data_IF_848884113713
#
_entry.id   IF_848884113713
#
_cell.length_a   1.000
_cell.length_b   1.000
_cell.length_c   1.000
_cell.angle_alpha   90.00
_cell.angle_beta   90.00
_cell.angle_gamma   90.00
#
_symmetry.space_group_name_H-M   'P 1'
#
loop_
_entity.id
_entity.type
_entity.pdbx_description
1 polymer ?
#
# COMPACT_ATOMS: atom_id res chain seq x y z
N UNK A 1 -9.20 -17.42 9.99
CA UNK A 1 -9.54 -16.51 8.87
C UNK A 1 -8.44 -16.40 7.93
N UNK A 2 -7.30 -16.25 8.37
CA UNK A 2 -5.89 -16.54 7.62
C UNK A 2 -5.96 -17.70 6.33
N UNK A 3 -6.48 -19.21 6.47
CA UNK A 3 -6.59 -19.93 5.06
C UNK A 3 -7.52 -19.65 4.82
N UNK A 4 -8.67 -18.73 4.83
CA UNK A 4 -9.72 -18.45 4.04
C UNK A 4 -9.77 -17.48 3.09
N UNK A 5 -8.61 -16.66 3.76
CA UNK A 5 -7.98 -15.17 2.92
C UNK A 5 -7.03 -15.53 2.40
N UNK A 6 -5.62 -15.90 2.57
CA UNK A 6 -4.97 -16.63 2.26
C UNK A 6 -4.64 -17.00 0.60
N UNK A 7 -5.48 -18.21 0.16
CA UNK A 7 -5.85 -19.01 -0.90
C UNK A 7 -6.34 -17.95 -1.97
N UNK A 8 -8.13 -17.59 -1.65
CA UNK A 8 -8.55 -17.12 -2.67
C UNK A 8 -8.23 -15.31 -2.80
N UNK A 9 -7.88 -14.87 -1.51
CA UNK A 9 -7.15 -12.93 -1.91
C UNK A 9 -5.72 -13.40 -2.89
N UNK A 10 -4.88 -14.23 -2.01
CA UNK A 10 -3.12 -14.10 -2.37
C UNK A 10 -2.53 -14.74 -3.37
N UNK A 11 -3.13 -16.06 -3.48
CA UNK A 11 -2.36 -17.22 -4.12
C UNK A 11 -2.84 -17.59 -5.57
N UNK A 12 -4.27 -17.33 -5.39
CA UNK A 12 -5.14 -17.72 -6.90
C UNK A 12 -5.04 -16.42 -7.86
N UNK A 13 -5.61 -15.99 -9.22
CA UNK A 13 -6.53 -15.05 -10.09
C UNK A 13 -7.68 -14.97 -9.29
N UNK A 14 -8.02 -13.82 -9.53
CA UNK A 14 -9.60 -13.60 -8.46
C UNK A 14 -10.59 -14.01 -9.61
N UNK A 15 -11.44 -14.96 -8.93
CA UNK A 15 -12.26 -15.79 -9.63
C UNK A 15 -13.37 -14.75 -9.91
N UNK A 16 -14.24 -15.52 -10.90
CA UNK A 16 -15.60 -14.84 -11.70
C UNK A 16 -16.71 -14.10 -10.51
N UNK A 17 -16.82 -15.30 -9.45
CA UNK A 17 -17.16 -15.60 -8.54
C UNK A 17 -16.99 -14.63 -7.26
N UNK A 18 -16.41 -13.84 -7.36
CA UNK A 18 -15.74 -12.85 -6.16
C UNK A 18 -16.10 -12.24 -5.48
N UNK A 19 -17.92 -12.58 -5.47
CA UNK A 19 -19.10 -11.67 -4.39
C UNK A 19 -19.00 -12.80 -3.55
N UNK A 20 -18.65 -14.16 -3.33
CA UNK A 20 -18.32 -14.96 -2.26
C UNK A 20 -17.27 -14.36 -1.52
N UNK A 21 -16.42 -14.05 -2.01
CA UNK A 21 -15.43 -13.44 -0.83
C UNK A 21 -15.70 -11.83 -0.16
N UNK A 22 -16.27 -11.18 -1.01
CA UNK A 22 -17.61 -9.70 -0.59
C UNK A 22 -18.46 -10.21 0.88
N UNK A 23 -19.19 -11.71 0.54
CA UNK A 23 -20.57 -11.46 0.77
C UNK A 23 -20.20 -12.41 2.19
N UNK A 24 -19.43 -12.66 2.89
CA UNK A 24 -18.40 -13.52 3.92
C UNK A 24 -17.41 -12.76 4.69
N UNK A 25 -17.68 -12.39 5.98
CA UNK A 25 -16.68 -11.93 6.87
C UNK A 25 -16.02 -13.09 7.35
N UNK A 26 -14.73 -13.19 7.01
CA UNK A 26 -13.91 -14.45 7.17
C UNK A 26 -13.30 -14.25 8.78
N UNK A 27 -12.98 -13.42 9.85
CA UNK A 27 -13.17 -12.94 11.04
C UNK A 27 -13.47 -13.57 11.65
N UNK A 28 -13.44 -14.91 12.91
CA UNK A 28 -14.05 -15.58 13.89
C UNK A 28 -15.07 -14.29 14.93
N UNK A 29 -15.18 -13.63 14.77
CA UNK A 29 -15.82 -12.77 15.59
C UNK A 29 -16.38 -13.53 16.77
N UNK A 30 -16.11 -12.98 18.25
CA UNK A 30 -16.70 -13.65 19.41
C UNK A 30 -17.69 -13.28 20.10
N UNK A 31 -18.94 -13.53 20.00
CA UNK A 31 -20.25 -13.54 20.10
C UNK A 31 -20.23 -12.61 21.76
N UNK A 32 -20.61 -11.50 21.57
CA UNK A 32 -20.69 -10.42 22.30
C UNK A 32 -22.21 -10.40 23.31
N UNK A 33 -22.60 -10.73 24.12
CA UNK A 33 -23.74 -10.18 25.01
C UNK A 33 -24.24 -9.16 25.68
N UNK A 34 -24.86 -8.61 24.78
CA UNK A 34 -25.16 -7.35 25.43
C UNK A 34 -26.70 -7.19 25.84
N UNK A 35 -27.61 -6.93 27.05
CA UNK A 35 -29.23 -7.20 27.03
C UNK A 35 -29.12 -8.69 26.11
N UNK A 36 -30.57 -8.39 25.87
CA UNK A 36 -31.30 -9.96 24.91
C UNK A 36 -30.42 -9.77 23.79
N UNK A 37 -29.45 -9.40 23.14
CA UNK A 37 -28.79 -9.20 22.10
C UNK A 37 -27.57 -9.55 21.95
N UNK A 38 -27.41 -10.47 21.21
CA UNK A 38 -25.92 -11.40 20.70
C UNK A 38 -25.41 -10.58 19.69
N UNK A 39 -24.58 -9.88 19.88
CA UNK A 39 -23.63 -9.04 18.51
C UNK A 39 -22.48 -9.92 18.48
N UNK A 40 -21.81 -9.30 17.05
CA UNK A 40 -20.71 -9.61 16.48
C UNK A 40 -19.95 -8.74 15.97
N UNK A 41 -18.25 -8.38 16.70
CA UNK A 41 -17.69 -7.67 15.53
C UNK A 41 -17.60 -7.93 14.43
N UNK A 42 -17.99 -6.59 13.23
CA UNK A 42 -18.51 -6.63 11.98
C UNK A 42 -17.41 -5.65 11.51
N UNK A 43 -16.60 -4.86 12.57
CA UNK A 43 -15.33 -4.35 11.70
C UNK A 43 -14.16 -3.98 13.00
N UNK A 44 -13.19 -3.73 12.78
CA UNK A 44 -11.86 -3.56 13.17
C UNK A 44 -12.02 -3.23 14.54
N UNK A 45 -12.80 -1.47 14.69
CA UNK A 45 -12.75 -0.75 15.94
C UNK A 45 -14.01 -1.48 17.02
N UNK A 46 -14.62 -2.38 16.51
CA UNK A 46 -15.61 -2.93 17.32
C UNK A 46 -14.98 -4.13 17.92
N UNK A 47 -13.80 -5.14 16.78
CA UNK A 47 -12.61 -6.11 17.81
C UNK A 47 -12.04 -5.55 18.64
N UNK A 48 -11.52 -4.61 18.80
CA UNK A 48 -10.32 -3.54 20.02
C UNK A 48 -11.71 -3.05 20.83
N UNK A 49 -12.91 -2.56 20.78
CA UNK A 49 -13.82 -1.86 22.03
C UNK A 49 -14.78 -3.50 22.48
N UNK A 50 -14.25 -4.66 22.05
CA UNK A 50 -15.60 -5.90 22.47
C UNK A 50 -15.00 -7.11 23.06
N UNK A 51 -13.45 -6.83 22.11
CA UNK A 51 -12.54 -8.55 22.53
C UNK A 51 -11.49 -8.31 22.46
N UNK A 52 -11.13 -6.73 22.99
CA UNK A 52 -9.50 -6.77 23.80
C UNK A 52 -10.11 -5.60 24.79
N UNK A 53 -9.67 -5.91 26.19
CA UNK A 53 -9.70 -5.53 27.03
C UNK A 53 -9.09 -4.06 28.02
N UNK A 54 -7.82 -3.68 26.68
CA UNK A 54 -6.87 -2.70 26.85
C UNK A 54 -7.16 -1.87 25.98
N UNK A 55 -7.09 -0.32 26.07
CA UNK A 55 -7.45 0.54 25.24
C UNK A 55 -6.36 0.51 24.41
N UNK A 56 -5.33 0.53 24.79
CA UNK A 56 -3.74 0.28 24.43
C UNK A 56 -3.62 -0.72 22.88
N UNK A 57 -4.03 -1.65 23.29
CA UNK A 57 -4.54 -2.84 22.59
C UNK A 57 -5.43 -2.40 21.21
N UNK A 58 -6.11 -1.86 21.55
CA UNK A 58 -7.13 -0.87 20.56
C UNK A 58 -6.41 -0.45 19.71
N UNK A 59 -5.69 0.67 20.16
CA UNK A 59 -5.27 1.60 19.68
C UNK A 59 -3.68 0.89 18.73
N UNK A 60 -3.23 0.34 19.14
CA UNK A 60 -2.28 -1.27 18.38
C UNK A 60 -3.03 -0.98 17.21
N UNK A 61 -4.21 -2.35 17.32
CA UNK A 61 -5.09 -3.00 16.12
C UNK A 61 -5.23 -1.86 15.53
N UNK A 62 -5.96 -0.67 15.96
CA UNK A 62 -6.24 0.20 14.64
C UNK A 62 -5.16 0.92 14.02
N UNK A 63 -3.56 1.20 15.07
CA UNK A 63 -2.89 1.54 14.06
C UNK A 63 -2.32 0.78 12.36
N UNK A 64 -2.39 -0.88 13.01
CA UNK A 64 -1.98 -1.38 11.53
C UNK A 64 -3.04 -1.40 10.71
N UNK A 65 -4.46 -0.57 10.25
CA UNK A 65 -5.40 -0.75 9.73
C UNK A 65 -4.67 0.90 8.73
N UNK A 66 -4.67 1.90 10.12
CA UNK A 66 -4.17 3.35 9.58
C UNK A 66 -3.13 3.40 9.11
N UNK A 67 -1.43 2.61 9.12
CA UNK A 67 -0.74 2.41 8.56
C UNK A 67 -0.87 1.99 6.90
N UNK A 68 -1.71 1.03 7.08
CA UNK A 68 -2.01 0.70 5.56
C UNK A 68 -3.25 1.41 4.56
N UNK A 69 -3.02 2.66 5.29
CA UNK A 69 -4.74 3.36 4.48
C UNK A 69 -5.71 3.27 5.13
N UNK A 70 -6.00 2.53 5.29
CA UNK A 70 -7.43 1.98 6.00
C UNK A 70 -8.67 2.43 7.18
N UNK A 71 -9.18 3.14 7.15
CA UNK A 71 -10.06 3.89 7.98
C UNK A 71 -10.47 2.41 9.26
N UNK A 72 -9.62 2.44 10.56
CA UNK A 72 -10.24 1.29 11.22
C UNK A 72 -11.93 1.55 11.72
N UNK A 73 -12.44 2.49 11.93
CA UNK A 73 -13.53 2.81 12.29
C UNK A 73 -14.68 1.92 11.02
N UNK A 74 -14.67 2.23 10.16
CA UNK A 74 -14.84 1.20 9.21
C UNK A 74 -14.76 -0.05 8.31
N UNK A 75 -13.63 -0.04 8.29
CA UNK A 75 -12.50 -1.14 8.29
C UNK A 75 -13.30 -2.56 8.63
N UNK A 76 -13.54 -3.63 7.69
CA UNK A 76 -13.96 -5.44 8.23
C UNK A 76 -12.85 -5.60 9.30
N UNK A 77 -13.73 -6.70 10.09
CA UNK A 77 -12.97 -7.48 11.12
C UNK A 77 -12.11 -8.25 10.16
N UNK A 78 -12.08 -8.64 9.56
CA UNK A 78 -11.06 -9.16 8.66
C UNK A 78 -10.23 -8.59 8.50
N UNK A 79 -9.63 -7.46 8.73
CA UNK A 79 -8.80 -6.30 8.66
C UNK A 79 -7.77 -6.67 9.59
N UNK A 80 -8.33 -7.62 11.00
CA UNK A 80 -7.41 -8.22 12.01
C UNK A 80 -6.35 -9.26 11.66
N UNK A 81 -6.41 -9.29 10.24
CA UNK A 81 -5.42 -10.17 9.71
C UNK A 81 -4.15 -9.34 9.72
N UNK A 82 -4.11 -8.45 9.54
CA UNK A 82 -2.97 -7.60 9.21
C UNK A 82 -2.08 -7.71 10.14
N UNK A 83 -2.57 -7.06 11.34
CA UNK A 83 -1.10 -7.78 12.60
C UNK A 83 -0.69 -8.91 12.55
N UNK A 84 -1.72 -9.94 12.20
CA UNK A 84 -1.37 -11.48 11.97
C UNK A 84 -0.42 -11.73 11.37
N UNK A 85 -0.14 -11.13 10.34
CA UNK A 85 1.00 -11.01 8.90
C UNK A 85 2.10 -11.03 9.23
N UNK A 86 2.23 -9.83 10.47
CA UNK A 86 3.64 -9.44 10.94
C UNK A 86 3.95 -10.24 11.75
N UNK A 87 2.89 -10.62 13.01
CA UNK A 87 3.04 -11.31 14.35
C UNK A 87 3.38 -12.91 13.83
N UNK A 88 2.80 -13.62 12.55
CA UNK A 88 3.55 -15.01 12.17
C UNK A 88 4.33 -15.40 11.57
N UNK A 89 4.68 -14.25 10.88
CA UNK A 89 5.33 -14.46 9.47
C UNK A 89 6.87 -13.25 9.80
N UNK A 90 6.67 -12.41 11.04
CA UNK A 90 7.75 -11.57 10.77
C UNK A 90 7.55 -10.20 9.82
N UNK A 91 8.42 -9.26 10.06
CA UNK A 91 8.99 -8.29 9.39
C UNK A 91 10.18 -8.32 8.85
N UNK A 92 10.49 -8.06 8.06
CA UNK A 92 12.12 -7.99 7.03
C UNK A 92 13.01 -6.52 6.75
N UNK A 93 13.91 -6.43 6.48
CA UNK A 93 14.93 -5.41 6.25
C UNK A 93 15.74 -5.72 5.51
N UNK A 94 15.99 -5.00 4.39
CA UNK A 94 16.82 -5.12 3.35
C UNK A 94 17.98 -4.30 3.58
N UNK A 95 19.67 -4.84 3.86
CA UNK A 95 20.27 -4.15 4.27
C UNK A 95 21.08 -3.10 2.77
N UNK A 96 21.21 -1.99 2.89
CA UNK A 96 21.32 -0.81 2.19
C UNK A 96 20.14 0.18 1.88
N UNK A 97 19.20 -0.89 2.60
CA UNK A 97 17.62 -0.16 2.05
C UNK A 97 16.49 -0.75 1.20
N UNK A 98 15.43 -0.58 0.56
CA UNK A 98 14.31 -1.43 0.09
C UNK A 98 15.00 -0.99 -1.32
N UNK A 99 15.83 0.38 -1.90
CA UNK A 99 16.37 0.29 -3.38
C UNK A 99 16.93 -0.83 -3.71
N UNK A 100 17.77 -1.53 -2.70
CA UNK A 100 18.36 -2.56 -3.67
C UNK A 100 18.14 -3.76 -3.82
N UNK A 101 16.37 -4.27 -2.90
CA UNK A 101 15.99 -4.98 -4.11
C UNK A 101 15.59 -4.49 -5.42
N UNK A 102 15.12 -3.29 -5.62
CA UNK A 102 15.04 -2.58 -7.17
C UNK A 102 15.99 -3.29 -8.13
N UNK A 103 17.30 -2.86 -7.31
CA UNK A 103 18.51 -2.99 -7.92
C UNK A 103 18.64 -4.23 -8.37
N UNK A 104 18.65 -5.14 -7.49
CA UNK A 104 19.03 -6.83 -8.05
C UNK A 104 17.96 -7.53 -9.22
N UNK A 105 16.61 -7.31 -9.04
CA UNK A 105 15.37 -7.00 -9.65
C UNK A 105 16.02 -6.88 -11.23
N UNK A 106 16.49 -5.57 -11.13
CA UNK A 106 16.86 -5.03 -12.48
C UNK A 106 17.61 -5.85 -13.12
N UNK A 107 18.94 -5.91 -12.12
CA UNK A 107 19.94 -7.00 -12.98
C UNK A 107 19.68 -7.80 -13.63
N UNK A 108 19.16 -8.60 -11.82
CA UNK A 108 18.85 -10.18 -12.39
C UNK A 108 17.68 -10.19 -14.05
N UNK A 109 16.91 -8.74 -14.62
CA UNK A 109 16.30 -9.10 -15.53
C UNK A 109 17.25 -8.51 -16.60
N UNK A 110 18.10 -8.04 -16.36
CA UNK A 110 19.48 -8.03 -17.67
C UNK A 110 19.88 -9.19 -18.06
N UNK A 111 19.95 -9.81 -16.88
CA UNK A 111 20.83 -11.05 -16.72
C UNK A 111 20.01 -12.13 -17.53
N UNK A 112 18.96 -11.72 -17.76
CA UNK A 112 17.76 -12.46 -18.75
C UNK A 112 17.34 -11.71 -19.98
N UNK A 113 17.87 -11.18 -20.20
CA UNK A 113 17.65 -10.22 -21.64
C UNK A 113 16.56 -9.28 -21.61
N UNK A 114 16.03 -8.81 -20.74
CA UNK A 114 15.03 -7.96 -20.23
C UNK A 114 15.49 -6.61 -21.18
N UNK A 115 14.90 -5.79 -21.98
CA UNK A 115 14.87 -4.68 -22.25
C UNK A 115 14.23 -3.67 -21.51
N UNK A 116 14.79 -2.34 -20.83
CA UNK A 116 14.27 -1.73 -20.31
C UNK A 116 14.83 0.12 -21.30
N UNK A 117 13.63 0.53 -21.35
CA UNK A 117 13.53 2.16 -22.41
C UNK A 117 13.36 2.91 -21.32
N UNK A 118 13.80 3.74 -20.40
CA UNK A 118 13.05 4.75 -19.97
C UNK A 118 13.09 6.10 -20.90
N UNK A 119 12.49 6.74 -20.54
CA UNK A 119 11.76 8.67 -21.01
C UNK A 119 11.20 8.16 -21.70
N UNK A 120 10.19 6.29 -21.90
CA UNK A 120 9.11 6.27 -22.99
C UNK A 120 7.99 6.02 -22.50
N UNK A 121 6.92 7.29 -22.22
CA UNK A 121 5.69 7.75 -21.92
C UNK A 121 4.94 6.85 -22.71
N UNK A 122 4.13 5.69 -22.18
CA UNK A 122 3.02 5.16 -23.12
C UNK A 122 1.89 5.87 -22.99
N UNK A 123 1.23 6.23 -24.17
CA UNK A 123 0.08 7.13 -24.77
C UNK A 123 -1.03 6.20 -24.77
N UNK A 124 -0.93 5.23 -25.77
CA UNK A 124 -2.01 4.17 -25.78
C UNK A 124 -1.86 2.77 -25.96
N UNK A 125 -2.27 1.89 -26.13
CA UNK A 125 -2.28 0.60 -25.82
C UNK A 125 -3.72 0.15 -27.18
N UNK A 126 -2.34 -0.23 -28.03
CA UNK A 126 -2.85 -0.32 -29.68
C UNK A 126 -3.85 -1.96 -29.41
N UNK A 127 -5.14 -2.33 -30.18
CA UNK A 127 -5.95 -2.96 -30.46
C UNK A 127 -6.16 -3.33 -31.51
N UNK A 128 -5.80 -4.35 -32.19
CA UNK A 128 -6.30 -5.25 -33.33
C UNK A 128 -7.37 -6.44 -33.59
N UNK A 129 -8.16 -6.60 -34.07
CA UNK A 129 -8.90 -7.66 -33.60
C UNK A 129 -9.42 -7.97 -32.75
N UNK A 130 -10.00 -6.60 -31.97
CA UNK A 130 -10.13 -7.19 -30.34
C UNK A 130 -9.45 -7.26 -29.07
N UNK A 131 -7.71 -7.81 -29.57
CA UNK A 131 -6.89 -8.22 -29.13
C UNK A 131 -5.71 -7.28 -28.55
N UNK A 132 -5.12 -6.95 -27.66
CA UNK A 132 -4.01 -6.08 -27.48
C UNK A 132 -2.68 -6.35 -28.31
N UNK A 133 -2.22 -5.51 -29.71
CA UNK A 133 -1.46 -5.37 -30.59
C UNK A 133 -0.45 -5.06 -30.17
N UNK A 134 -0.30 -3.97 -29.01
CA UNK A 134 1.14 -2.96 -28.38
C UNK A 134 1.09 -2.21 -27.62
N UNK A 135 1.83 -0.93 -27.87
CA UNK A 135 2.08 0.41 -27.28
C UNK A 135 2.36 1.37 -27.99
N UNK A 136 1.81 2.90 -28.39
CA UNK A 136 1.98 3.54 -28.82
C UNK A 136 2.79 4.80 -27.60
N UNK A 137 4.12 5.38 -27.88
CA UNK A 137 4.38 6.33 -26.67
C UNK A 137 4.42 7.62 -27.58
N UNK A 138 4.53 8.62 -26.04
CA UNK A 138 4.46 10.17 -26.45
C UNK A 138 5.11 10.54 -27.50
N UNK A 139 5.82 9.59 -28.01
CA UNK A 139 6.95 10.47 -29.34
C UNK A 139 6.10 10.44 -30.63
N UNK A 140 5.34 9.35 -30.48
CA UNK A 140 4.69 8.65 -32.11
C UNK A 140 5.27 7.33 -31.87
N UNK A 141 6.53 6.65 -31.50
CA UNK A 141 7.04 5.71 -31.56
C UNK A 141 5.48 4.31 -31.42
N UNK A 142 5.81 3.56 -32.16
CA UNK A 142 4.98 2.05 -32.17
C UNK A 142 6.16 1.16 -31.49
N UNK A 143 5.30 0.08 -30.92
CA UNK A 143 6.07 -0.71 -30.06
C UNK A 143 4.99 -2.01 -30.37
N UNK A 144 5.10 -2.81 -31.55
CA UNK A 144 4.47 -4.32 -31.18
C UNK A 144 4.48 -5.34 -30.13
N UNK A 145 3.68 -5.66 -29.76
CA UNK A 145 3.95 -6.97 -28.39
C UNK A 145 2.03 -7.84 -28.82
N UNK A 146 3.06 -9.00 -27.99
CA UNK A 146 1.81 -9.94 -28.23
C UNK A 146 0.94 -10.22 -27.12
N UNK A 147 1.70 -9.42 -25.85
CA UNK A 147 1.06 -8.97 -24.85
C UNK A 147 1.26 -8.06 -24.15
N UNK A 148 0.60 -6.79 -23.54
CA UNK A 148 0.33 -5.90 -22.89
C UNK A 148 0.26 -6.16 -21.31
N UNK A 149 0.88 -5.92 -20.63
CA UNK A 149 1.07 -5.78 -19.02
C UNK A 149 0.70 -4.62 -18.75
N UNK A 150 0.09 -4.03 -18.29
CA UNK A 150 -0.10 -2.24 -17.69
C UNK A 150 0.16 -2.69 -16.25
N UNK A 151 0.68 -1.60 -15.68
CA UNK A 151 0.65 -1.01 -14.25
C UNK A 151 -0.96 0.04 -14.09
N UNK A 152 -1.41 -0.71 -13.03
CA UNK A 152 -2.58 0.12 -12.16
C UNK A 152 -4.26 -0.16 -13.68
N UNK A 153 -5.12 -0.76 -13.29
CA UNK A 153 -6.36 -1.02 -13.86
C UNK A 153 -7.10 0.63 -14.01
N UNK A 154 -7.11 1.24 -13.15
CA UNK A 154 -7.69 2.12 -13.30
C UNK A 154 -7.07 3.36 -14.54
N UNK A 155 -5.92 3.40 -14.37
CA UNK A 155 -5.28 4.11 -15.76
C UNK A 155 -5.69 3.54 -16.88
N UNK A 156 -5.86 2.26 -16.93
CA UNK A 156 -5.92 1.61 -18.26
C UNK A 156 -6.86 1.73 -18.96
N UNK A 157 -7.78 2.23 -18.25
CA UNK A 157 -9.46 2.57 -18.89
C UNK A 157 -9.03 4.32 -19.72
N UNK A 158 -7.84 5.05 -19.53
CA UNK A 158 -7.35 6.06 -20.59
C UNK A 158 -6.37 5.45 -21.58
N UNK A 159 -5.93 4.66 -21.57
CA UNK A 159 -5.07 4.06 -22.44
C UNK A 159 -5.56 2.99 -23.90
N UNK A 160 -6.81 2.47 -23.41
CA UNK A 160 -7.59 1.98 -24.02
C UNK A 160 -8.71 2.33 -24.94
N UNK A 161 -8.77 1.93 -26.38
CA UNK A 161 -9.94 2.47 -27.18
C UNK A 161 -11.38 1.44 -26.34
N UNK A 162 -11.93 1.44 -24.98
CA UNK A 162 -12.88 0.89 -24.42
C UNK A 162 -12.63 0.56 -23.19
N UNK A 163 -13.16 0.21 -22.54
CA UNK A 163 -13.60 -0.29 -20.83
C UNK A 163 -13.10 -1.87 -20.91
N UNK A 164 -11.64 -2.14 -19.87
CA UNK A 164 -10.58 -2.96 -19.86
C UNK A 164 -11.64 -3.84 -18.77
N UNK A 165 -12.82 -3.74 -18.42
CA UNK A 165 -13.36 -4.29 -17.17
C UNK A 165 -14.66 -4.18 -17.33
N UNK A 166 -15.26 -5.04 -17.40
CA UNK A 166 -17.02 -5.41 -17.73
C UNK A 166 -17.52 -5.08 -17.10
N UNK A 167 -19.19 -5.76 -17.12
CA UNK A 167 -20.22 -5.48 -15.77
C UNK A 167 -19.74 -6.64 -15.06
N UNK A 168 -20.15 -6.87 -13.78
CA UNK A 168 -19.99 -7.67 -12.83
C UNK A 168 -18.19 -8.36 -12.25
N UNK A 169 -17.29 -7.38 -12.98
CA UNK A 169 -16.23 -7.55 -12.70
C UNK A 169 -16.05 -6.49 -10.90
N UNK A 170 -14.59 -6.55 -10.53
CA UNK A 170 -14.44 -6.09 -9.84
C UNK A 170 -13.81 -4.30 -10.48
N UNK A 171 -14.72 -3.50 -10.29
CA UNK A 171 -14.61 -2.03 -10.87
C UNK A 171 -13.41 -1.47 -9.98
N UNK A 172 -12.80 -0.89 -11.26
CA UNK A 172 -11.38 0.00 -10.74
C UNK A 172 -11.56 1.06 -10.25
N UNK A 173 -11.36 1.55 -9.15
CA UNK A 173 -11.61 3.12 -8.69
C UNK A 173 -10.48 4.04 -8.82
N UNK A 174 -10.81 5.35 -9.23
CA UNK A 174 -9.54 6.24 -8.61
C UNK A 174 -9.11 6.08 -7.82
N UNK A 175 -7.47 6.25 -8.39
CA UNK A 175 -6.90 5.67 -6.85
C UNK A 175 -6.62 7.11 -5.95
N UNK A 176 -7.11 8.32 -6.10
CA UNK A 176 -6.69 9.25 -5.82
C UNK A 176 -8.37 9.58 -4.24
N UNK A 177 -9.03 8.15 -3.97
CA UNK A 177 -9.57 8.07 -3.66
C UNK A 177 -9.02 7.24 -1.76
N UNK A 178 -7.45 7.19 -1.77
CA UNK A 178 -7.00 6.31 -1.10
C UNK A 178 -5.72 7.42 -0.17
N UNK A 179 -5.55 7.15 1.00
CA UNK A 179 -4.59 8.16 1.74
C UNK A 179 -3.00 8.20 0.63
N UNK A 180 -2.31 9.31 1.16
CA UNK A 180 -1.17 8.75 0.36
C UNK A 180 -0.34 9.13 2.02
N UNK A 181 1.23 8.95 1.79
CA UNK A 181 2.04 9.15 2.78
C UNK A 181 3.02 10.06 2.85
N UNK A 182 2.94 10.61 3.80
CA UNK A 182 4.71 11.56 4.23
C UNK A 182 5.30 11.10 4.84
N UNK A 183 6.57 11.28 4.35
CA UNK A 183 8.09 10.68 4.64
C UNK A 183 8.93 11.99 5.08
N UNK A 184 9.24 11.45 6.33
CA UNK A 184 10.43 12.58 6.54
C UNK A 184 11.96 11.51 6.95
N UNK A 185 13.15 12.00 5.73
CA UNK A 185 14.07 11.16 5.71
C UNK A 185 14.92 11.83 6.92
N UNK A 186 15.71 11.65 7.93
CA UNK A 186 16.74 12.24 8.80
C UNK A 186 18.10 11.81 9.05
N UNK A 187 19.04 12.47 8.67
CA UNK A 187 20.29 12.88 9.47
C UNK A 187 20.74 13.03 10.53
N UNK A 188 21.05 12.07 11.80
CA UNK A 188 21.26 13.08 12.69
C UNK A 188 22.50 12.33 13.51
N UNK A 189 23.21 13.57 13.80
CA UNK A 189 24.27 13.80 14.57
C UNK A 189 24.40 12.65 15.72
N UNK A 190 25.20 11.64 16.15
CA UNK A 190 25.26 11.23 17.38
C UNK A 190 25.22 9.31 16.88
N UNK A 191 25.26 8.44 17.30
CA UNK A 191 25.19 7.12 17.14
C UNK A 191 23.94 7.02 17.53
N UNK A 192 23.06 5.69 17.11
CA UNK A 192 22.08 4.97 17.57
C UNK A 192 22.43 4.46 18.74
N UNK A 193 21.21 4.39 19.80
CA UNK A 193 21.07 4.00 20.84
C UNK A 193 21.49 2.19 20.99
N UNK A 194 22.19 1.69 21.86
CA UNK A 194 22.82 0.32 21.57
C UNK A 194 21.07 -0.28 21.98
N UNK A 195 20.53 -1.54 21.49
CA UNK A 195 19.14 -2.06 21.53
C UNK A 195 17.87 -0.73 21.34
N UNK A 196 18.12 -0.13 20.41
CA UNK A 196 16.76 0.22 19.96
C UNK A 196 16.15 -0.28 18.44
N UNK A 197 14.97 0.21 19.11
CA UNK A 197 14.05 -0.96 18.32
C UNK A 197 14.24 -0.57 16.77
N UNK A 198 14.11 -1.37 15.88
CA UNK A 198 14.23 -1.04 14.47
C UNK A 198 13.25 0.04 14.09
N UNK A 199 11.85 -0.41 14.50
CA UNK A 199 10.61 0.46 14.34
C UNK A 199 10.24 0.44 15.26
N UNK A 200 9.66 2.09 16.05
CA UNK A 200 8.58 2.34 17.00
C UNK A 200 7.43 2.55 16.15
N UNK A 201 6.64 2.66 16.70
CA UNK A 201 5.04 3.31 16.54
C UNK A 201 4.47 4.46 17.41
N UNK A 202 4.77 5.60 17.29
CA UNK A 202 4.01 6.33 17.91
C UNK A 202 2.96 7.09 17.90
N UNK A 203 1.87 6.25 18.56
CA UNK A 203 0.20 6.38 18.34
C UNK A 203 0.20 7.89 19.02
N UNK A 204 -1.19 8.24 17.92
CA UNK A 204 -1.32 9.88 18.12
C UNK A 204 -2.43 9.97 19.78
N UNK A 205 -1.98 10.82 20.42
CA UNK A 205 -3.01 11.13 21.50
C UNK A 205 -4.21 11.77 20.97
N UNK A 206 -4.79 12.06 20.08
CA UNK A 206 -5.89 12.51 19.27
C UNK A 206 -6.02 11.46 18.67
N UNK A 207 -6.64 10.00 18.73
CA UNK A 207 -6.85 9.22 17.84
C UNK A 207 -8.54 9.40 16.93
N UNK A 208 -9.55 9.94 17.60
CA UNK A 208 -10.28 10.57 16.75
C UNK A 208 -10.09 11.75 15.48
N UNK A 209 -9.65 12.46 16.41
CA UNK A 209 -8.90 13.44 15.41
C UNK A 209 -8.56 13.13 14.04
N UNK A 210 -7.54 12.12 14.04
CA UNK A 210 -6.62 11.26 13.13
C UNK A 210 -7.90 10.42 12.38
N UNK A 211 -8.94 10.29 12.61
CA UNK A 211 -9.92 9.61 11.68
C UNK A 211 -10.49 10.89 10.67
N UNK A 212 -9.97 12.32 10.47
CA UNK A 212 -10.32 13.38 10.08
C UNK A 212 -9.52 13.24 8.44
N UNK A 213 -8.74 12.55 8.41
CA UNK A 213 -8.04 12.20 7.21
C UNK A 213 -9.06 11.91 6.27
N UNK A 214 -9.93 10.49 6.80
CA UNK A 214 -10.53 10.02 5.25
C UNK A 214 -11.80 10.53 5.56
N UNK A 215 -12.36 11.31 6.96
CA UNK A 215 -13.41 12.10 6.89
C UNK A 215 -13.83 13.09 5.81
N UNK A 216 -12.77 13.82 6.19
CA UNK A 216 -12.50 15.36 5.49
C UNK A 216 -11.76 15.72 4.63
N UNK A 217 -10.34 14.53 4.32
CA UNK A 217 -9.48 14.80 3.34
C UNK A 217 -8.43 15.82 4.10
N UNK A 218 -8.67 15.98 5.73
CA UNK A 218 -7.43 16.84 6.26
C UNK A 218 -6.39 15.84 7.14
N UNK A 219 -5.12 16.63 6.99
CA UNK A 219 -4.31 15.96 7.66
C UNK A 219 -4.32 16.28 9.38
N UNK A 220 -3.99 15.25 10.05
CA UNK A 220 -3.97 15.20 11.26
C UNK A 220 -2.83 16.49 12.24
N UNK A 221 -4.15 16.72 13.20
CA UNK A 221 -3.40 17.48 14.13
C UNK A 221 -2.33 17.20 14.83
N UNK A 222 -1.81 15.91 15.82
CA UNK A 222 -1.37 14.98 16.12
C UNK A 222 -1.57 14.13 15.46
N UNK A 223 0.19 13.72 14.05
CA UNK A 223 -0.22 11.92 13.77
C UNK A 223 0.51 11.16 14.35
N UNK A 224 -0.09 9.59 14.22
CA UNK A 224 0.61 8.63 14.64
C UNK A 224 1.96 8.35 13.55
N UNK A 225 2.78 7.95 14.35
CA UNK A 225 4.26 8.22 13.48
C UNK A 225 4.74 6.88 13.59
N UNK A 226 5.34 6.12 12.49
CA UNK A 226 6.12 5.29 12.26
C UNK A 226 7.61 5.95 12.06
N UNK A 227 8.37 5.59 13.26
CA UNK A 227 9.97 5.25 13.35
C UNK A 227 10.70 4.73 13.23
N UNK A 228 11.40 4.62 11.78
CA UNK A 228 12.47 3.67 11.62
C UNK A 228 13.92 3.95 11.62
N UNK A 229 14.40 3.00 12.89
CA UNK A 229 16.23 3.47 12.94
C UNK A 229 16.58 2.22 12.47
N UNK A 230 17.07 1.60 11.29
CA UNK A 230 17.57 0.69 10.71
C UNK A 230 18.85 0.55 11.48
N UNK A 231 19.15 -0.31 11.68
CA UNK A 231 20.83 -0.27 12.74
C UNK A 231 21.42 -1.02 11.28
N UNK A 232 21.93 -0.02 10.20
CA UNK A 232 22.57 -0.60 8.86
C UNK A 232 23.78 0.46 8.47
N UNK A 233 25.17 0.06 8.70
CA UNK A 233 26.13 0.91 8.66
C UNK A 233 26.34 1.38 7.04
N UNK A 234 25.58 0.86 6.23
CA UNK A 234 25.53 1.58 4.74
C UNK A 234 24.36 2.73 4.73
N UNK A 235 23.78 3.05 5.71
CA UNK A 235 22.68 4.36 5.78
C UNK A 235 23.48 5.46 6.49
N UNK A 236 24.82 5.52 6.73
CA UNK A 236 25.58 6.11 7.62
C UNK A 236 26.97 6.10 7.50
N UNK A 237 27.52 7.54 7.44
CA UNK A 237 29.12 7.62 6.93
C UNK A 237 29.94 7.15 7.99
N UNK A 238 29.49 6.83 9.11
CA UNK A 238 30.40 6.56 10.35
C UNK A 238 29.25 6.19 11.58
N UNK A 239 30.10 5.67 12.60
CA UNK A 239 29.17 5.39 13.55
C UNK A 239 28.77 6.68 14.50
N UNK A 240 29.45 7.82 14.58
CA UNK A 240 28.86 9.24 15.01
C UNK A 240 27.45 9.68 14.66
N UNK A 241 26.75 9.11 13.47
CA UNK A 241 25.92 9.34 12.56
C UNK A 241 24.56 8.41 12.72
N UNK A 242 23.20 8.43 12.68
CA UNK A 242 22.38 7.53 12.48
C UNK A 242 21.45 8.43 11.09
N UNK A 243 20.81 7.15 10.82
CA UNK A 243 20.18 7.42 9.91
C UNK A 243 18.61 7.02 10.74
N UNK A 244 17.75 8.15 10.25
CA UNK A 244 16.03 7.50 10.40
C UNK A 244 15.03 8.02 10.02
N UNK A 245 13.95 7.23 9.42
CA UNK A 245 12.85 7.62 8.39
C UNK A 245 11.58 7.89 9.57
N UNK A 246 11.07 9.00 9.32
CA UNK A 246 9.18 8.95 9.94
C UNK A 246 8.21 8.87 8.73
N UNK A 247 7.67 7.84 8.88
CA UNK A 247 5.97 8.13 7.93
C UNK A 247 4.78 8.10 8.70
N UNK A 248 4.13 8.78 7.90
CA UNK A 248 2.56 9.28 8.53
C UNK A 248 1.91 8.85 7.43
N UNK A 249 0.67 8.76 7.54
CA UNK A 249 -0.92 8.18 6.73
C UNK A 249 -1.20 9.61 6.52
N UNK A 250 -1.47 10.47 5.47
CA UNK A 250 -2.21 11.87 5.13
C UNK A 250 -2.80 11.53 3.56
N UNK A 251 -3.54 12.64 3.84
CA UNK A 251 -4.57 12.36 2.55
C UNK A 251 -3.96 12.70 1.29
N UNK A 252 -4.49 12.29 0.12
CA UNK A 252 -4.07 12.35 -1.45
C UNK A 252 -3.62 14.06 -1.59
N UNK A 253 -2.90 14.17 -2.84
CA UNK A 253 -2.50 15.33 -3.07
C UNK A 253 -3.58 16.25 -3.47
N UNK A 254 -4.99 15.17 -4.22
CA UNK A 254 -5.99 15.87 -4.90
C UNK A 254 -6.98 16.01 -3.40
N UNK A 255 -6.93 16.14 -2.54
CA UNK A 255 -7.65 16.00 -1.30
C UNK A 255 -7.12 17.33 -0.29
N UNK A 256 -6.13 17.64 -0.45
CA UNK A 256 -5.20 18.79 0.68
C UNK A 256 -4.12 19.36 -0.46
N UNK A 257 -3.80 20.39 -0.69
CA UNK A 257 -2.79 21.36 -1.05
C UNK A 257 -1.06 21.53 -0.21
N UNK A 258 -0.82 19.82 -0.88
CA UNK A 258 0.72 19.68 -0.11
C UNK A 258 1.34 20.29 -0.67
N UNK A 259 1.17 21.59 -2.04
CA UNK A 259 2.45 22.44 -2.38
C UNK A 259 2.05 23.23 -2.06
N UNK A 260 1.08 24.11 -1.25
CA UNK A 260 1.43 25.62 -0.64
C UNK A 260 2.39 25.92 0.13
N UNK A 261 2.75 27.01 0.48
CA UNK A 261 3.99 27.51 0.94
C UNK A 261 3.72 27.41 2.51
N UNK A 262 4.92 26.26 2.89
CA UNK A 262 5.01 25.72 4.17
C UNK A 262 4.06 25.05 5.17
N UNK A 263 3.61 24.39 4.35
CA UNK A 263 2.56 23.44 4.34
C UNK A 263 2.86 21.86 5.18
N UNK A 264 4.26 21.37 4.03
CA UNK A 264 4.45 20.20 4.11
C UNK A 264 5.65 20.39 5.33
N UNK A 265 6.40 21.39 5.13
CA UNK A 265 7.21 21.74 6.69
C UNK A 265 6.58 21.80 7.88
N UNK A 266 5.30 22.51 7.77
CA UNK A 266 4.46 22.28 8.96
C UNK A 266 3.86 20.99 9.81
N UNK A 267 3.76 20.61 8.31
CA UNK A 267 3.44 18.75 9.09
C UNK A 267 4.36 17.72 9.45
N UNK A 268 5.68 17.95 8.59
CA UNK A 268 7.09 17.64 9.04
C UNK A 268 7.71 17.78 10.43
N UNK A 269 6.79 19.00 11.11
CA UNK A 269 7.67 19.67 12.40
C UNK A 269 6.66 18.94 13.52
N UNK A 270 5.00 18.58 12.95
CA UNK A 270 4.48 17.90 14.19
C UNK A 270 4.73 16.34 14.38
N UNK A 271 5.79 15.84 12.84
CA UNK A 271 5.94 14.68 12.55
C UNK A 271 7.18 14.24 13.42
N UNK A 272 8.10 15.11 13.63
CA UNK A 272 9.20 15.24 14.43
C UNK A 272 8.99 15.43 15.78
N UNK A 273 8.09 16.18 16.28
CA UNK A 273 7.37 16.48 17.52
C UNK A 273 7.13 15.66 18.37
N UNK A 274 6.13 14.31 17.34
CA UNK A 274 5.63 12.94 17.55
C UNK A 274 6.48 11.83 18.24
N UNK A 275 7.69 12.35 17.46
CA UNK A 275 8.75 11.13 17.08
C UNK A 275 9.76 11.22 18.47
N UNK A 276 9.89 12.52 18.80
CA UNK A 276 10.49 13.01 20.37
C UNK A 276 9.71 12.30 21.39
N UNK A 277 8.44 11.60 21.38
CA UNK A 277 8.04 10.80 22.54
C UNK A 277 8.90 9.90 22.13
N UNK A 278 9.31 9.20 21.43
CA UNK A 278 9.90 7.94 21.34
C UNK A 278 11.80 7.85 21.08
N UNK A 279 12.06 9.57 21.14
CA UNK A 279 13.03 9.37 20.87
C UNK A 279 14.05 11.43 21.27
N UNK A 280 14.07 11.50 22.53
CA UNK A 280 14.35 12.41 23.77
C UNK A 280 15.43 13.28 22.68
N UNK A 281 15.21 14.40 22.53
CA UNK A 281 16.48 15.44 22.06
C UNK A 281 16.55 14.94 20.48
N UNK A 282 15.59 14.72 19.81
CA UNK A 282 15.63 14.27 18.28
C UNK A 282 16.08 15.17 17.80
N UNK A 283 15.30 16.97 17.96
CA UNK A 283 15.75 17.70 16.73
C UNK A 283 17.30 18.35 17.00
N UNK A 284 17.78 18.38 18.17
CA UNK A 284 19.14 18.69 18.22
C UNK A 284 20.22 17.84 17.53
N UNK A 285 20.20 16.46 17.48
CA UNK A 285 20.68 16.05 16.58
C UNK A 285 20.43 16.03 15.18
N UNK A 286 19.29 16.59 14.87
CA UNK A 286 18.83 16.38 13.10
C UNK A 286 20.38 17.41 12.33
N UNK A 287 21.08 17.21 11.79
CA UNK A 287 22.24 17.28 10.56
C UNK A 287 21.61 17.85 9.55
N UNK A 288 20.50 17.01 8.86
CA UNK A 288 19.79 17.19 7.69
C UNK A 288 18.27 16.92 7.52
N UNK A 289 17.29 17.06 6.82
CA UNK A 289 16.82 16.51 6.41
C UNK A 289 15.55 16.32 4.77
N UNK A 290 15.38 15.27 4.84
CA UNK A 290 14.32 15.75 3.17
C UNK A 290 12.79 15.06 3.58
N UNK A 291 12.18 16.25 2.97
CA UNK A 291 10.11 16.21 3.52
C UNK A 291 9.36 15.43 1.72
N UNK A 292 9.39 14.23 2.27
CA UNK A 292 8.77 14.08 1.15
C UNK A 292 7.34 13.57 0.90
N UNK A 293 6.07 14.16 0.22
CA UNK A 293 4.88 14.27 0.14
C UNK A 293 4.01 13.46 -0.56
N UNK A 294 2.65 13.20 -0.68
CA UNK A 294 2.26 12.39 -1.61
C UNK A 294 2.32 13.18 -3.12
N UNK A 295 2.75 14.59 -3.32
CA UNK A 295 2.91 15.12 -5.05
C UNK A 295 4.45 14.47 -4.95
N UNK A 296 5.34 13.84 -4.33
CA UNK A 296 6.22 13.41 -4.87
C UNK A 296 6.15 12.06 -5.00
N UNK A 297 5.48 11.18 -4.33
CA UNK A 297 4.91 10.02 -4.54
C UNK A 297 4.29 9.89 -6.15
N UNK A 298 3.63 10.72 -6.78
CA UNK A 298 2.73 11.17 -7.62
C UNK A 298 3.55 11.75 -8.70
N UNK A 299 4.43 12.12 -8.72
CA UNK A 299 5.53 12.75 -9.60
C UNK A 299 6.09 11.35 -9.90
N UNK A 300 6.85 10.79 -9.18
CA UNK A 300 7.44 9.26 -9.18
C UNK A 300 7.35 8.08 -9.81
N UNK A 301 5.91 8.01 -9.23
CA UNK A 301 5.08 6.40 -9.74
C UNK A 301 3.80 7.03 -10.64
N UNK A 302 3.41 8.14 -11.33
CA UNK A 302 2.38 8.91 -11.75
C UNK A 302 1.27 8.36 -11.10
N UNK A 303 1.19 7.93 -9.92
CA UNK A 303 -0.55 7.29 -9.01
C UNK A 303 -0.84 8.71 -8.82
N UNK A 304 -2.06 8.49 -8.76
CA UNK A 304 -2.74 9.98 -8.90
C UNK A 304 -3.00 10.36 -7.66
N UNK A 305 -2.75 11.80 -7.33
CA UNK A 305 -2.68 12.40 -5.88
C UNK A 305 -1.53 11.72 -5.30
N UNK A 306 -0.44 10.82 -5.39
CA UNK A 306 0.76 9.70 -4.47
C UNK A 306 -0.11 8.95 -3.74
N UNK A 307 -2.02 8.59 -3.91
CA UNK A 307 -2.16 7.46 -3.41
C UNK A 307 -1.49 6.31 -3.15
N UNK A 308 -1.85 5.95 -1.95
CA UNK A 308 -1.03 4.15 -1.64
C UNK A 308 -2.14 3.23 -1.37
N UNK A 309 -2.10 1.91 -2.31
CA UNK A 309 -3.28 1.35 -2.59
C UNK A 309 -3.69 0.46 -1.10
N UNK A 310 -4.94 -0.07 -0.48
CA UNK A 310 -4.52 -0.58 0.90
C UNK A 310 -4.69 -2.13 0.08
N UNK A 311 -4.60 -3.13 1.40
CA UNK A 311 -4.53 -4.54 0.71
C UNK A 311 -5.69 -4.94 0.61
N UNK A 312 -6.59 -5.57 -0.50
CA UNK A 312 -7.77 -6.60 -0.42
C UNK A 312 -7.69 -7.33 1.11
N UNK A 313 -9.25 -6.75 1.01
CA UNK A 313 -9.76 -7.19 2.67
C UNK A 313 -11.39 -8.14 2.17
N UNK A 314 -11.67 -9.20 2.10
CA UNK A 314 -12.69 -9.83 1.64
C UNK A 314 -13.28 -9.88 3.18
N UNK A 315 -15.03 -9.31 3.05
CA UNK A 315 -15.44 -9.08 3.63
C UNK A 315 -17.16 -8.08 2.73
N UNK A 316 -18.04 -7.72 3.39
CA UNK A 316 -19.04 -7.19 2.89
C UNK A 316 -18.60 -5.68 2.79
N UNK A 317 -17.71 -5.37 4.00
CA UNK A 317 -17.24 -3.77 4.36
C UNK A 317 -15.76 -3.62 3.41
N UNK A 318 -15.57 -4.79 2.95
CA UNK A 318 -13.94 -4.87 2.18
C UNK A 318 -13.46 -4.37 1.21
N UNK A 319 -12.81 -4.14 0.43
CA UNK A 319 -12.44 -3.61 -0.61
C UNK A 319 -11.45 -4.53 -1.39
N UNK A 320 -11.99 -5.26 -2.30
CA UNK A 320 -11.16 -6.21 -3.40
C UNK A 320 -10.27 -4.92 -4.51
N UNK A 321 -9.33 -5.38 -5.18
CA UNK A 321 -8.37 -4.91 -6.51
C UNK A 321 -9.59 -5.95 -7.78
N UNK A 322 -9.09 -4.79 -8.93
CA UNK A 322 -9.69 -5.66 -10.09
C UNK A 322 -8.60 -6.99 -10.73
N UNK A 323 -8.95 -7.93 -11.17
CA UNK A 323 -8.39 -8.96 -11.83
C UNK A 323 -7.75 -8.39 -12.42
N UNK A 324 -6.42 -9.39 -12.45
CA UNK A 324 -5.45 -9.27 -13.22
C UNK A 324 -5.58 -9.51 -15.14
N UNK A 325 -6.83 -9.94 -15.01
CA UNK A 325 -7.10 -10.08 -16.66
C UNK A 325 -8.04 -8.72 -16.75
N UNK A 326 -7.84 -8.49 -18.14
CA UNK A 326 -9.46 -7.62 -18.43
C UNK A 326 -10.24 -8.21 -20.16
N UNK A 327 -11.08 -7.31 -20.12
CA UNK A 327 -11.64 -7.95 -21.44
C UNK A 327 -11.23 -7.81 -22.52
N UNK A 328 -10.11 -7.27 -22.80
CA UNK A 328 -9.31 -7.21 -23.90
C UNK A 328 -8.39 -8.17 -23.60
N UNK A 329 -8.20 -9.67 -24.50
CA UNK A 329 -7.40 -10.60 -24.62
C UNK A 329 -6.20 -9.97 -25.35
N UNK A 330 -4.86 -10.85 -24.25
CA UNK A 330 -3.43 -10.15 -24.52
C UNK A 330 -3.17 -9.46 -23.69
N UNK A 331 -4.08 -8.13 -23.01
CA UNK A 331 -3.96 -6.98 -21.80
C UNK A 331 -4.05 -7.55 -20.50
N UNK A 332 -3.26 -7.74 -20.14
CA UNK A 332 -3.40 -7.65 -18.47
C UNK A 332 -2.92 -6.65 -17.41
N UNK A 333 -3.34 -6.67 -16.23
CA UNK A 333 -2.74 -5.79 -14.86
C UNK A 333 -2.46 -5.69 -14.13
N UNK A 334 -1.03 -5.81 -13.82
CA UNK A 334 -0.27 -6.37 -12.63
C UNK A 334 -0.04 -4.92 -11.40
N UNK A 335 0.36 -5.07 -10.57
CA UNK A 335 1.02 -4.46 -9.57
C UNK A 335 0.39 -3.86 -8.15
N UNK A 336 0.23 -3.41 -7.45
CA UNK A 336 -0.60 -3.23 -6.06
C UNK A 336 -1.71 -2.19 -6.02
N UNK A 337 -2.29 -2.09 -7.21
CA UNK A 337 -3.36 -1.72 -7.65
C UNK A 337 -4.43 -2.85 -8.34
N UNK A 338 -3.57 -3.98 -8.66
CA UNK A 338 -4.29 -5.44 -9.29
C UNK A 338 -4.63 -6.34 -8.35
N UNK A 339 -5.23 -6.84 -8.12
CA UNK A 339 -5.53 -8.05 -7.37
C UNK A 339 -3.87 -9.01 -6.91
N UNK A 340 -3.60 -9.28 -6.08
CA UNK A 340 -4.43 -9.44 -4.79
C UNK A 340 -4.07 -7.81 -4.03
N UNK A 341 -3.49 -6.78 -4.87
CA UNK A 341 -3.38 -5.49 -4.44
C UNK A 341 -2.93 -5.23 -2.79
N UNK A 342 -2.53 -4.15 -2.90
CA UNK A 342 -1.50 -4.08 -2.00
C UNK A 342 -0.59 -3.44 -2.06
N UNK A 343 0.63 -3.27 -1.01
CA UNK A 343 2.21 -3.13 -1.04
C UNK A 343 3.27 -3.96 -1.58
N UNK A 344 4.40 -3.99 -1.79
CA UNK A 344 5.74 -4.71 -2.43
C UNK A 344 5.53 -6.06 -2.42
N UNK A 345 5.08 -6.67 -1.16
CA UNK A 345 4.87 -8.22 -1.43
C UNK A 345 3.65 -8.83 -2.60
N UNK A 346 2.64 -7.89 -2.36
CA UNK A 346 1.77 -8.49 -3.08
C UNK A 346 1.43 -7.71 -4.51
N UNK A 347 2.54 -6.69 -5.17
CA UNK A 347 2.84 -6.42 -6.50
C UNK A 347 3.40 -7.89 -7.04
N UNK A 348 4.45 -8.05 -6.13
CA UNK A 348 5.47 -9.62 -6.76
C UNK A 348 4.01 -10.57 -6.97
N UNK A 349 3.32 -10.67 -6.34
CA UNK A 349 2.77 -11.74 -6.19
C UNK A 349 1.63 -11.85 -7.45
N UNK A 350 1.08 -10.61 -7.39
CA UNK A 350 0.46 -9.84 -8.90
C UNK A 350 1.36 -10.17 -9.97
N UNK A 351 2.62 -9.99 -9.95
CA UNK A 351 3.65 -10.69 -11.22
C UNK A 351 3.62 -11.73 -11.64
N UNK A 352 3.75 -12.65 -10.52
CA UNK A 352 3.48 -14.26 -10.91
C UNK A 352 2.23 -14.60 -11.17
N UNK A 353 1.05 -14.53 -10.78
CA UNK A 353 0.00 -14.27 -10.81
C UNK A 353 -0.53 -14.42 -12.56
N UNK A 354 0.09 -12.98 -13.40
CA UNK A 354 0.25 -12.26 -14.62
C UNK A 354 1.09 -13.35 -15.31
N UNK A 355 2.07 -13.91 -14.50
CA UNK A 355 3.34 -14.68 -15.54
C UNK A 355 2.51 -15.63 -15.31
N UNK A 356 2.09 -16.67 -14.84
CA UNK A 356 1.12 -18.10 -14.50
C UNK A 356 0.04 -17.86 -16.00
N UNK A 357 -0.99 -16.58 -15.77
CA UNK A 357 -2.17 -16.36 -16.85
C UNK A 357 -1.17 -16.38 -18.49
N UNK A 358 -0.17 -15.96 -18.27
CA UNK A 358 0.67 -15.75 -19.95
C UNK A 358 1.15 -17.33 -20.23
N UNK A 359 1.76 -17.60 -19.27
CA UNK A 359 2.68 -19.04 -19.94
C UNK A 359 1.40 -19.97 -20.02
N UNK A 360 1.11 -20.67 -18.73
CA UNK A 360 0.01 -21.76 -18.62
C UNK A 360 -1.38 -21.08 -19.24
N UNK A 361 -1.79 -20.62 -19.46
CA UNK A 361 -3.30 -20.16 -20.19
C UNK A 361 -4.37 -19.75 -19.51
N UNK A 362 -5.61 -19.07 -19.52
CA UNK A 362 -6.53 -18.69 -18.91
C UNK A 362 -6.90 -19.77 -17.65
N UNK A 363 -6.56 -20.77 -18.12
CA UNK A 363 -7.27 -21.71 -16.93
C UNK A 363 -5.77 -22.00 -15.78
N UNK A 364 -5.12 -21.13 -15.47
CA UNK A 364 -4.11 -20.98 -14.32
C UNK A 364 -5.20 -20.86 -13.20
N UNK A 365 -4.55 -21.64 -11.97
CA UNK A 365 -5.17 -21.58 -10.40
C UNK A 365 -4.33 -21.12 -9.35
N UNK A 366 -3.31 -20.69 -10.05
CA UNK A 366 -2.40 -20.08 -9.06
C UNK A 366 -0.83 -21.30 -8.73
N UNK A 367 0.06 -21.34 -7.67
CA UNK A 367 1.09 -22.04 -7.89
C UNK A 367 0.18 -23.11 -6.57
N UNK A 368 0.74 -24.25 -7.14
CA UNK A 368 0.55 -25.11 -6.19
C UNK A 368 1.70 -25.74 -5.14
#
# INVERSE_FOLDING_TARGET
AWDRTRRPLLEEPLWPDWQVLRDKEPYPAVPHKRLLRTRRASTLAEIGAWELRDPRLAALLAGYALAHGVDPATAPASAAVLPYMEHAFGTWYVRGGIRELARVVYERCLARRVEFVFGAEITRVLVEDGRAAGVELADGTVAEADFVVGAEPWRLGGLVAGTPYGPGAVAPQPEDRFPGRMVVCLALRGARDPGAAHRTVVHSADPEGELDLFRHGTPPGLPTVRVDRPDDPALRPDDAHESMVLTATVPAATRYDWGAPGVADAFAERMITAAERAVPGLRERILWREVRTPLDTARETGATGGAVPPPALAAPRGALHPANTTAIPGLFAVGSWSHPGGGLPHAGMSGALVSGLIVEGPDFRGSQ
#
